data_IF_545698390171
#
_entry.id   IF_545698390171
#
_cell.length_a   1.000
_cell.length_b   1.000
_cell.length_c   1.000
_cell.angle_alpha   90.00
_cell.angle_beta   90.00
_cell.angle_gamma   90.00
#
_symmetry.space_group_name_H-M   'P 1'
#
loop_
_entity.id
_entity.type
_entity.pdbx_description
1 polymer ?
#
# COMPACT_ATOMS: atom_id res chain seq x y z
N UNK A 1 -3.25 24.04 -1.90
CA UNK A 1 -3.72 24.17 -0.75
C UNK A 1 -2.66 22.79 0.41
N UNK A 2 -2.22 23.24 1.26
CA UNK A 2 -1.01 22.82 1.80
C UNK A 2 -2.59 20.97 2.74
N UNK A 3 -2.12 20.35 2.34
CA UNK A 3 -2.68 18.90 2.89
C UNK A 3 -1.71 18.77 4.06
N UNK A 4 -2.07 19.08 5.43
CA UNK A 4 -1.54 18.80 6.52
C UNK A 4 -1.94 16.91 6.82
N UNK A 5 -0.57 16.10 7.31
CA UNK A 5 -0.71 15.19 7.75
C UNK A 5 -0.84 15.35 9.26
N UNK A 6 -2.56 15.02 9.87
CA UNK A 6 -2.80 14.70 11.58
C UNK A 6 -2.09 13.16 11.88
N UNK A 7 -1.98 13.10 13.32
CA UNK A 7 -2.15 11.95 14.11
C UNK A 7 -3.43 11.83 14.80
N UNK A 8 -4.15 10.60 14.47
CA UNK A 8 -5.83 10.46 15.34
C UNK A 8 -5.24 9.01 16.23
N UNK A 9 -5.15 8.96 17.34
CA UNK A 9 -5.60 7.41 17.65
C UNK A 9 -4.04 6.12 17.31
N UNK A 10 -3.14 6.91 17.33
CA UNK A 10 -1.97 6.16 16.56
C UNK A 10 -1.68 6.13 15.38
N UNK A 11 -3.25 6.31 14.56
CA UNK A 11 -2.93 6.73 12.73
C UNK A 11 -2.68 7.55 12.19
N UNK A 12 -1.57 7.79 11.38
CA UNK A 12 -1.61 9.29 10.27
C UNK A 12 -3.05 9.30 10.00
N UNK A 13 -3.37 10.38 9.68
CA UNK A 13 -4.68 11.25 8.63
C UNK A 13 -3.92 12.05 7.81
N UNK A 14 -4.57 12.20 6.65
CA UNK A 14 -4.56 13.70 5.53
C UNK A 14 -5.97 13.98 5.73
N UNK A 15 -6.20 15.26 5.99
CA UNK A 15 -7.37 15.66 5.83
C UNK A 15 -7.37 16.70 4.52
N UNK A 16 -8.66 16.84 3.59
CA UNK A 16 -8.33 16.59 2.03
C UNK A 16 -9.92 17.09 1.89
N UNK A 17 -9.78 18.19 1.69
CA UNK A 17 -11.87 18.63 1.27
C UNK A 17 -12.56 18.73 2.39
N UNK A 18 -12.42 18.49 3.46
CA UNK A 18 -12.94 17.81 4.99
C UNK A 18 -13.57 16.56 5.01
N UNK A 19 -12.70 15.64 4.07
CA UNK A 19 -12.34 14.22 4.33
C UNK A 19 -11.34 13.73 4.76
N UNK A 20 -11.52 12.92 6.11
CA UNK A 20 -10.81 12.13 6.61
C UNK A 20 -9.98 10.99 5.68
N UNK A 21 -8.76 11.29 5.40
CA UNK A 21 -8.21 9.75 4.78
C UNK A 21 -6.68 9.40 5.64
N UNK A 22 -7.64 7.65 6.41
CA UNK A 22 -6.53 6.86 6.96
C UNK A 22 -5.08 6.83 6.08
N UNK A 23 -3.81 6.90 6.53
CA UNK A 23 -2.88 6.48 6.07
C UNK A 23 -2.21 5.08 6.53
N UNK A 24 -1.49 4.06 6.30
CA UNK A 24 -0.95 3.13 6.02
C UNK A 24 0.12 2.65 5.73
N UNK A 25 1.56 2.76 6.51
CA UNK A 25 2.75 2.70 5.83
C UNK A 25 3.10 1.56 5.12
N UNK A 26 3.19 1.19 4.21
CA UNK A 26 3.44 -0.20 3.06
C UNK A 26 4.54 -0.71 3.81
N UNK A 27 5.74 -0.22 3.97
CA UNK A 27 6.70 -1.29 4.70
C UNK A 27 5.99 -1.64 6.31
N UNK A 28 5.26 -1.11 7.02
CA UNK A 28 4.75 -2.13 8.07
C UNK A 28 3.13 -2.75 7.70
N UNK A 29 2.53 -2.47 6.51
CA UNK A 29 1.80 -3.71 6.30
C UNK A 29 2.10 -4.94 5.47
N UNK A 30 3.49 -4.83 5.12
CA UNK A 30 4.40 -6.00 4.35
C UNK A 30 5.22 -6.83 6.06
N UNK A 31 5.31 -5.98 7.06
CA UNK A 31 6.24 -6.67 7.99
C UNK A 31 7.74 -6.14 7.11
N UNK A 32 8.19 -5.27 6.60
CA UNK A 32 9.51 -5.09 5.99
C UNK A 32 10.15 -3.94 6.83
N UNK A 33 11.31 -4.08 7.86
CA UNK A 33 11.91 -3.33 8.19
C UNK A 33 12.64 -2.74 7.59
N UNK A 34 11.91 -1.29 7.54
CA UNK A 34 12.76 0.01 6.72
C UNK A 34 13.08 0.87 8.09
N UNK A 35 14.74 1.50 7.62
CA UNK A 35 15.17 2.73 8.21
C UNK A 35 14.98 4.05 7.13
N UNK A 36 14.27 3.66 6.15
CA UNK A 36 13.75 5.07 5.27
C UNK A 36 12.42 5.15 6.06
N UNK A 37 12.63 7.01 5.65
CA UNK A 37 11.31 7.24 5.94
C UNK A 37 10.28 7.60 4.93
N UNK A 38 8.89 7.31 5.18
CA UNK A 38 8.02 7.40 4.32
C UNK A 38 7.81 8.55 4.04
N UNK A 39 8.12 9.44 2.45
CA UNK A 39 8.21 10.33 1.87
C UNK A 39 6.61 10.86 1.21
N UNK A 40 6.65 9.82 0.41
CA UNK A 40 5.26 9.70 0.00
C UNK A 40 4.19 8.95 0.25
N UNK A 41 2.90 9.65 -0.11
CA UNK A 41 1.27 8.68 -0.38
C UNK A 41 0.61 8.79 -1.10
N UNK A 42 0.21 7.66 -1.45
CA UNK A 42 -0.49 7.41 -3.12
C UNK A 42 -2.27 7.16 -2.29
N UNK A 43 -2.72 8.29 -2.82
CA UNK A 43 -4.37 8.14 -2.25
C UNK A 43 -5.41 7.32 -3.53
N UNK A 44 -6.28 6.12 -2.65
CA UNK A 44 -6.81 5.02 -3.30
C UNK A 44 -8.22 5.63 -3.06
N UNK A 45 -9.19 5.44 -4.02
CA UNK A 45 -10.17 5.47 -4.35
C UNK A 45 -10.75 4.51 -4.32
N UNK A 46 -11.75 3.59 -3.75
CA UNK A 46 -13.27 2.77 -3.82
C UNK A 46 -14.32 2.48 -3.32
N UNK A 47 -15.38 2.68 -4.39
CA UNK A 47 -16.76 2.56 -3.81
C UNK A 47 -16.72 3.75 -2.83
N UNK A 48 -16.32 5.06 -3.24
CA UNK A 48 -16.30 6.03 -2.19
C UNK A 48 -15.56 5.96 -0.68
N UNK A 49 -14.75 5.03 -0.86
CA UNK A 49 -13.95 5.36 0.26
C UNK A 49 -12.58 5.62 -0.07
N UNK A 50 -11.72 6.49 0.47
CA UNK A 50 -10.63 6.95 0.30
C UNK A 50 -9.47 6.38 1.41
N UNK A 51 -8.13 5.49 1.22
CA UNK A 51 -7.10 5.59 1.67
C UNK A 51 -5.79 6.30 1.17
N UNK A 52 -4.96 6.18 2.26
CA UNK A 52 -3.43 6.95 1.78
C UNK A 52 -2.38 5.83 2.32
N UNK A 53 -1.99 5.06 1.32
CA UNK A 53 -0.72 4.08 1.85
C UNK A 53 0.63 5.06 0.91
N UNK A 54 1.07 5.10 2.33
CA UNK A 54 2.78 5.66 2.64
C UNK A 54 4.15 5.15 2.70
N UNK A 55 4.59 5.57 1.61
CA UNK A 55 6.04 4.72 0.82
C UNK A 55 7.30 6.04 0.86
N UNK A 56 8.61 4.80 1.06
CA UNK A 56 9.66 5.96 0.72
C UNK A 56 9.67 6.62 -0.69
N UNK A 57 9.56 6.29 -1.46
CA UNK A 57 10.27 6.50 -2.83
C UNK A 57 8.85 6.14 -3.74
N UNK A 58 8.92 7.00 -5.04
CA UNK A 58 7.80 6.80 -6.20
C UNK A 58 8.93 6.52 -7.51
N UNK A 59 8.98 5.26 -7.60
CA UNK A 59 9.98 4.78 -8.82
C UNK A 59 9.60 5.50 -10.30
N UNK A 60 7.76 5.94 -10.31
CA UNK A 60 7.67 6.45 -11.58
C UNK A 60 6.29 5.59 -12.28
N UNK A 61 6.02 6.21 -13.10
CA UNK A 61 5.35 5.24 -14.35
C UNK A 61 6.08 4.65 -15.13
N UNK A 62 5.94 3.02 -15.24
CA UNK A 62 6.72 2.88 -16.20
C UNK A 62 5.70 1.33 -16.82
N UNK A 63 5.85 1.68 -18.37
CA UNK A 63 5.51 0.71 -18.77
C UNK A 63 6.33 -0.68 -18.63
N UNK A 64 5.27 -1.31 -17.79
CA UNK A 64 5.73 -2.66 -17.61
C UNK A 64 5.32 -3.76 -18.50
N UNK A 65 6.01 -4.28 -18.94
CA UNK A 65 5.85 -5.86 -19.98
C UNK A 65 5.52 -6.83 -18.41
N UNK A 66 4.40 -7.01 -18.40
CA UNK A 66 3.78 -7.87 -17.14
C UNK A 66 4.68 -9.33 -17.62
N UNK A 67 5.48 -10.21 -17.12
CA UNK A 67 5.73 -11.13 -17.53
C UNK A 67 5.27 -12.06 -16.63
N UNK A 68 4.07 -12.76 -16.58
CA UNK A 68 3.73 -13.68 -15.66
C UNK A 68 4.71 -14.81 -15.16
N UNK A 69 5.01 -14.81 -13.76
CA UNK A 69 5.66 -15.64 -12.99
C UNK A 69 4.52 -16.83 -12.49
N UNK A 70 4.76 -17.94 -12.83
CA UNK A 70 3.77 -18.69 -12.15
C UNK A 70 3.74 -18.39 -11.11
N UNK A 71 2.31 -18.09 -9.91
CA UNK A 71 1.90 -18.18 -8.80
C UNK A 71 1.20 -19.21 -8.16
N UNK A 72 1.29 -20.44 -8.84
CA UNK A 72 0.74 -21.45 -8.04
C UNK A 72 0.72 -21.88 -6.57
N UNK A 73 1.67 -21.43 -5.85
CA UNK A 73 2.22 -21.37 -4.32
C UNK A 73 1.66 -20.05 -3.69
N UNK A 74 1.40 -18.81 -4.26
CA UNK A 74 1.02 -17.44 -3.87
C UNK A 74 -0.56 -17.70 -2.90
N UNK A 75 -1.44 -19.25 -3.09
CA UNK A 75 -3.19 -19.00 -2.87
C UNK A 75 -3.25 -18.37 -1.49
N UNK A 76 -2.28 -17.83 -0.72
CA UNK A 76 -2.75 -17.68 0.65
C UNK A 76 -2.74 -16.49 1.05
N UNK A 77 -2.28 -15.08 0.02
CA UNK A 77 -1.77 -13.88 0.31
C UNK A 77 -2.99 -12.97 -0.01
N UNK A 78 -4.08 -12.75 0.13
CA UNK A 78 -5.57 -12.10 -0.65
C UNK A 78 -5.05 -10.84 -1.16
N UNK A 79 -3.97 -9.94 -0.73
CA UNK A 79 -3.60 -8.95 -0.74
C UNK A 79 -2.61 -9.01 -2.34
N UNK A 80 -2.22 -9.71 -2.21
CA UNK A 80 -1.17 -10.61 -3.95
C UNK A 80 -2.04 -10.45 -4.80
N UNK A 81 -1.85 -10.00 -5.83
CA UNK A 81 -2.71 -10.60 -7.10
C UNK A 81 -1.93 -10.57 -7.74
N UNK A 82 -0.41 -10.42 -8.10
CA UNK A 82 0.54 -11.34 -8.86
C UNK A 82 2.12 -10.71 -8.94
N UNK A 83 2.69 -11.87 -8.58
CA UNK A 83 4.24 -11.29 -9.10
C UNK A 83 4.96 -11.26 -10.99
N UNK A 84 5.53 -10.05 -10.60
CA UNK A 84 5.99 -9.58 -11.99
C UNK A 84 7.45 -9.49 -12.31
N UNK A 85 8.06 -9.64 -13.49
CA UNK A 85 9.27 -8.90 -13.63
C UNK A 85 9.41 -7.89 -14.48
N UNK A 86 10.12 -6.94 -13.93
CA UNK A 86 10.86 -5.14 -14.40
C UNK A 86 11.14 -5.25 -15.77
N UNK A 87 11.48 -4.59 -16.40
CA UNK A 87 12.66 -4.37 -17.65
C UNK A 87 13.90 -4.56 -17.23
N UNK A 88 14.71 -3.70 -16.11
CA UNK A 88 16.11 -3.98 -15.39
C UNK A 88 15.52 -5.51 -14.72
N UNK A 89 14.73 -6.18 -15.23
CA UNK A 89 15.40 -8.04 -14.95
C UNK A 89 14.65 -8.07 -12.66
N UNK A 90 14.49 -6.93 -12.10
CA UNK A 90 14.01 -6.98 -11.16
C UNK A 90 12.56 -7.12 -10.85
N UNK A 91 11.79 -7.89 -9.58
CA UNK A 91 10.78 -8.57 -9.27
C UNK A 91 9.65 -7.70 -8.34
N UNK A 92 9.00 -7.53 -9.07
CA UNK A 92 7.74 -6.57 -8.52
C UNK A 92 6.55 -7.47 -8.03
N UNK A 93 5.85 -6.89 -7.02
CA UNK A 93 4.75 -7.18 -6.33
C UNK A 93 3.51 -6.43 -6.93
N UNK A 94 2.53 -7.26 -7.60
CA UNK A 94 1.10 -6.61 -8.11
C UNK A 94 0.33 -6.38 -6.66
N UNK A 95 0.18 -5.56 -5.86
CA UNK A 95 -0.88 -5.38 -4.41
C UNK A 95 -1.99 -5.14 -4.91
N UNK A 96 -2.98 -5.62 -4.26
CA UNK A 96 -4.63 -5.28 -4.11
C UNK A 96 -4.74 -4.58 -2.72
N UNK A 97 -4.88 -2.66 -2.63
CA UNK A 97 -4.41 -2.30 -1.44
C UNK A 97 -5.80 -2.61 -0.63
N UNK A 98 -6.49 -2.78 -0.90
CA UNK A 98 -7.81 -2.78 -0.15
C UNK A 98 -8.03 -4.00 0.52
N UNK A 99 -7.85 -5.31 -0.14
CA UNK A 99 -7.45 -6.07 0.77
C UNK A 99 -6.39 -6.26 2.08
N UNK A 100 -5.21 -5.87 1.07
CA UNK A 100 -4.09 -5.45 2.27
C UNK A 100 -4.07 -4.93 3.80
N UNK A 101 -4.85 -3.43 3.53
CA UNK A 101 -5.37 -2.72 4.61
C UNK A 101 -6.70 -3.82 5.31
N UNK A 102 -7.41 -4.63 4.88
CA UNK A 102 -8.23 -5.10 5.49
C UNK A 102 -7.67 -5.98 6.34
N UNK A 103 -6.74 -6.87 5.58
CA UNK A 103 -5.89 -7.68 6.85
C UNK A 103 -5.33 -7.29 7.98
N UNK A 104 -4.56 -6.18 8.26
CA UNK A 104 -4.32 -5.12 9.25
C UNK A 104 -5.09 -4.98 10.10
N UNK A 105 -6.47 -5.02 9.46
CA UNK A 105 -7.74 -4.38 10.98
C UNK A 105 -7.82 -5.91 11.24
N UNK A 106 -8.28 -7.23 10.94
CA UNK A 106 -8.49 -8.11 11.16
C UNK A 106 -7.46 -8.82 12.40
N UNK A 107 -5.90 -8.74 12.08
CA UNK A 107 -4.96 -8.74 13.03
C UNK A 107 -5.12 -8.11 14.28
N UNK A 108 -5.66 -7.16 14.28
CA UNK A 108 -6.38 -6.47 15.64
C UNK A 108 -7.46 -7.02 16.85
N UNK A 109 -8.23 -8.01 15.63
CA UNK A 109 -9.64 -8.64 16.58
C UNK A 109 -9.05 -10.01 16.76
N UNK A 110 -7.84 -10.67 17.09
CA UNK A 110 -7.20 -11.82 17.35
C UNK A 110 -6.60 -11.61 18.66
N UNK A 111 -6.62 -10.65 19.08
CA UNK A 111 -5.80 -10.88 20.93
C UNK A 111 -6.73 -9.93 21.87
#
# INVERSE_FOLDING_TARGET
DDEKVKRLNKQSVIVHRGEIIPIYSLSRLLDIPSKEKDEYCVVIRRRGRLCGISVSALIGFEDVVVKSVGCEYMLNLQWLSSVTILNDGKVALIIDPWNLVAEEKEGWRSY
#
